data_IF_771811091174
#
_entry.id   IF_771811091174
#
_cell.length_a   1.000
_cell.length_b   1.000
_cell.length_c   1.000
_cell.angle_alpha   90.00
_cell.angle_beta   90.00
_cell.angle_gamma   90.00
#
_symmetry.space_group_name_H-M   'P 1'
#
loop_
_entity.id
_entity.type
_entity.pdbx_description
1 polymer ?
#
# COMPACT_ATOMS: atom_id res chain seq x y z
N UNK A 1 -11.76 18.03 -15.09
CA UNK A 1 -11.87 16.82 -15.59
C UNK A 1 -11.21 15.58 -14.19
N UNK A 2 -12.21 14.63 -13.54
CA UNK A 2 -11.94 13.74 -12.83
C UNK A 2 -11.05 12.58 -13.41
N UNK A 3 -9.82 12.41 -13.27
CA UNK A 3 -9.23 11.44 -13.63
C UNK A 3 -9.58 9.77 -12.72
N UNK A 4 -10.92 9.11 -13.56
CA UNK A 4 -11.82 7.94 -13.36
C UNK A 4 -10.08 7.16 -13.63
N UNK A 5 -9.64 6.32 -12.55
CA UNK A 5 -9.45 4.96 -13.08
C UNK A 5 -9.90 3.43 -12.47
N UNK A 6 -9.98 2.90 -13.43
CA UNK A 6 -10.44 1.36 -12.77
C UNK A 6 -9.46 0.39 -12.66
N UNK A 7 -9.28 -0.75 -11.88
CA UNK A 7 -8.67 -1.69 -11.40
C UNK A 7 -9.62 -3.02 -11.05
N UNK A 8 -8.83 -4.37 -11.53
CA UNK A 8 -9.38 -5.60 -10.95
C UNK A 8 -8.55 -6.07 -9.77
N UNK A 9 -9.77 -6.45 -9.10
CA UNK A 9 -9.15 -7.20 -7.71
C UNK A 9 -7.68 -8.54 -8.55
N UNK A 10 -7.03 -8.65 -7.40
CA UNK A 10 -5.90 -9.74 -7.42
C UNK A 10 -6.54 -10.93 -7.17
N UNK A 11 -7.00 -12.09 -7.78
CA UNK A 11 -6.74 -13.56 -7.02
C UNK A 11 -5.53 -13.91 -6.95
N UNK A 12 -5.14 -14.10 -4.99
CA UNK A 12 -4.37 -14.32 -4.40
C UNK A 12 -4.50 -16.47 -3.74
N UNK A 13 -3.67 -17.09 -4.24
CA UNK A 13 -4.16 -18.34 -3.70
C UNK A 13 -3.54 -18.58 -2.27
N UNK A 14 -4.71 -19.31 -1.13
CA UNK A 14 -4.34 -19.06 0.03
C UNK A 14 -4.64 -20.38 0.14
N UNK A 15 -4.13 -21.21 1.49
CA UNK A 15 -4.35 -22.38 1.27
C UNK A 15 -5.20 -22.61 2.53
N UNK A 16 -6.18 -23.49 2.48
CA UNK A 16 -7.59 -23.22 3.30
C UNK A 16 -7.25 -23.73 4.88
N UNK A 17 -6.12 -24.57 4.94
CA UNK A 17 -5.53 -25.13 6.35
C UNK A 17 -3.70 -25.30 5.84
N UNK A 18 -3.55 -24.76 7.08
CA UNK A 18 -1.73 -24.66 7.14
C UNK A 18 -1.31 -26.19 6.30
N UNK A 19 -1.88 -27.47 6.42
CA UNK A 19 -1.40 -28.81 6.32
C UNK A 19 -1.68 -29.22 4.53
N UNK A 20 -3.13 -28.46 4.16
CA UNK A 20 -3.22 -28.40 2.62
C UNK A 20 -2.21 -27.94 1.54
N UNK A 21 -2.71 -29.42 0.73
CA UNK A 21 -2.39 -29.63 -0.89
C UNK A 21 -2.61 -28.63 -1.76
N UNK A 22 -3.91 -28.01 -1.42
CA UNK A 22 -5.45 -27.17 -1.99
C UNK A 22 -4.95 -25.88 -1.97
N UNK A 23 -5.07 -24.90 -2.96
CA UNK A 23 -5.27 -23.91 -2.57
C UNK A 23 -6.48 -23.41 -2.52
N UNK A 24 -7.38 -22.25 -2.47
CA UNK A 24 -8.06 -21.78 -2.53
C UNK A 24 -7.83 -20.72 -3.21
N UNK A 25 -8.58 -19.91 -4.51
CA UNK A 25 -8.28 -18.17 -4.94
C UNK A 25 -8.91 -17.00 -4.00
N UNK A 26 -8.89 -16.12 -2.94
CA UNK A 26 -8.80 -15.30 -2.57
C UNK A 26 -8.88 -13.88 -3.62
N UNK A 27 -9.69 -13.43 -3.83
CA UNK A 27 -9.40 -11.65 -4.48
C UNK A 27 -9.15 -10.57 -3.63
N UNK A 28 -8.36 -10.23 -3.58
CA UNK A 28 -7.94 -8.90 -2.77
C UNK A 28 -8.13 -7.47 -3.59
N UNK A 29 -8.13 -6.29 -2.83
CA UNK A 29 -7.86 -5.20 -3.90
C UNK A 29 -6.48 -4.48 -3.94
N UNK A 30 -5.73 -5.22 -4.58
CA UNK A 30 -3.98 -4.89 -4.86
C UNK A 30 -4.28 -4.20 -6.00
N UNK A 31 -4.19 -3.10 -6.01
CA UNK A 31 -3.66 -2.12 -6.98
C UNK A 31 -2.04 -1.97 -7.20
N UNK A 32 -1.28 -1.14 -8.75
CA UNK A 32 -0.17 -0.79 -8.95
C UNK A 32 -0.36 0.70 -8.20
N UNK A 33 0.60 1.07 -8.07
CA UNK A 33 1.12 2.48 -7.75
C UNK A 33 2.46 2.53 -8.02
N UNK A 34 2.75 3.58 -8.10
CA UNK A 34 4.42 4.33 -8.42
C UNK A 34 4.43 5.25 -7.29
N UNK A 35 5.44 4.99 -6.70
CA UNK A 35 6.65 6.01 -5.65
C UNK A 35 7.31 6.92 -6.06
N UNK A 36 7.39 8.19 -6.22
CA UNK A 36 8.62 8.60 -6.84
C UNK A 36 9.22 9.83 -5.78
N UNK A 37 10.28 9.99 -6.40
CA UNK A 37 11.03 10.58 -5.53
C UNK A 37 12.68 11.32 -6.16
N UNK A 38 12.80 12.82 -6.23
CA UNK A 38 12.90 13.23 -7.15
C UNK A 38 13.51 12.61 -8.28
N UNK A 39 14.52 12.34 -9.01
CA UNK A 39 14.53 11.54 -10.23
C UNK A 39 14.23 10.12 -10.45
N UNK A 40 13.76 9.23 -9.09
CA UNK A 40 14.02 7.95 -8.81
C UNK A 40 12.46 7.89 -8.79
N UNK A 41 12.06 6.77 -9.28
CA UNK A 41 10.86 5.76 -8.54
C UNK A 41 10.85 4.13 -8.86
N UNK A 42 10.04 3.66 -7.69
CA UNK A 42 9.49 2.33 -7.77
C UNK A 42 8.38 2.30 -7.95
N UNK A 43 8.02 1.15 -8.67
CA UNK A 43 6.77 0.13 -8.84
C UNK A 43 6.01 -0.55 -7.62
N UNK A 44 5.04 -0.33 -6.68
CA UNK A 44 4.27 -1.56 -6.10
C UNK A 44 3.37 -2.18 -6.49
N UNK A 45 2.94 -3.21 -5.85
CA UNK A 45 1.63 -3.84 -5.54
C UNK A 45 1.34 -3.56 -3.78
N UNK A 46 0.21 -2.48 -3.99
CA UNK A 46 -0.34 -2.33 -2.40
C UNK A 46 -2.11 -2.49 -2.16
N UNK A 47 -1.87 -3.20 -1.42
CA UNK A 47 -3.38 -3.35 -0.74
C UNK A 47 -4.17 -1.88 -0.51
N UNK A 48 -4.96 -1.77 -1.16
CA UNK A 48 -6.46 -1.03 -0.44
C UNK A 48 -6.90 -1.51 0.67
N UNK A 49 -6.44 -0.75 1.98
CA UNK A 49 -7.46 -1.12 3.37
C UNK A 49 -7.37 0.35 4.24
N UNK A 50 -8.98 0.17 4.60
CA UNK A 50 -9.67 1.15 4.82
C UNK A 50 -9.08 1.11 6.40
N UNK A 51 -9.21 0.03 6.87
CA UNK A 51 -8.50 -0.33 8.38
C UNK A 51 -7.21 0.12 8.89
N UNK A 52 -6.43 0.04 8.09
CA UNK A 52 -5.54 0.90 8.65
C UNK A 52 -5.13 2.36 8.12
N UNK A 53 -4.53 2.79 9.50
CA UNK A 53 -4.45 4.40 9.56
C UNK A 53 -3.88 5.29 8.53
N UNK A 54 -2.79 4.31 7.69
CA UNK A 54 -1.85 5.21 7.62
C UNK A 54 -1.35 4.52 5.87
N UNK A 55 -0.96 4.63 5.50
CA UNK A 55 0.40 4.37 4.17
C UNK A 55 1.25 3.58 4.90
N UNK A 56 1.43 2.24 4.87
CA UNK A 56 2.40 1.56 5.57
C UNK A 56 3.55 0.76 4.39
N UNK A 57 4.34 0.74 4.31
CA UNK A 57 5.17 0.45 3.11
C UNK A 57 6.70 -0.14 3.73
N UNK A 58 7.15 -1.21 3.68
CA UNK A 58 8.65 -1.75 3.95
C UNK A 58 9.75 -0.54 3.50
N UNK A 59 10.43 -0.10 3.94
CA UNK A 59 11.37 0.36 3.98
C UNK A 59 12.79 0.34 2.87
N UNK A 60 13.04 -1.06 2.18
CA UNK A 60 13.86 -1.50 1.42
C UNK A 60 13.42 0.11 0.20
N UNK A 61 12.26 0.34 -0.17
CA UNK A 61 11.84 1.56 -1.02
C UNK A 61 13.03 2.52 -0.81
N UNK A 62 13.14 2.73 0.32
CA UNK A 62 14.07 4.19 0.39
C UNK A 62 14.94 4.09 0.43
N UNK A 63 15.89 2.68 0.47
CA UNK A 63 17.39 2.75 -0.41
C UNK A 63 17.56 3.00 -1.37
N UNK A 64 16.05 2.28 -2.64
CA UNK A 64 16.22 2.80 -4.01
C UNK A 64 15.61 3.54 -4.59
N UNK A 65 15.12 4.46 -3.76
CA UNK A 65 14.67 6.15 -4.03
C UNK A 65 15.78 6.86 -3.59
N UNK A 66 16.71 6.50 -2.62
CA UNK A 66 17.55 7.62 -2.09
C UNK A 66 17.60 8.34 -0.94
N UNK A 67 16.08 7.67 -0.34
CA UNK A 67 15.51 8.57 0.82
C UNK A 67 16.37 8.12 1.93
N UNK A 68 16.54 8.91 2.59
CA UNK A 68 17.30 8.74 4.30
C UNK A 68 16.52 8.61 5.51
N UNK A 69 15.76 7.37 5.44
CA UNK A 69 14.95 6.77 6.15
C UNK A 69 14.66 7.32 7.67
N UNK A 70 15.86 7.30 8.33
CA UNK A 70 16.24 8.20 9.79
C UNK A 70 15.79 9.62 9.62
N UNK A 71 15.99 10.48 8.81
CA UNK A 71 15.45 11.61 8.53
C UNK A 71 13.60 11.83 8.94
N UNK A 72 13.02 10.79 8.55
CA UNK A 72 11.74 10.68 8.42
C UNK A 72 11.02 10.68 9.60
N UNK A 73 9.88 11.67 10.38
CA UNK A 73 9.36 11.88 11.25
C UNK A 73 8.86 9.68 12.19
N UNK A 74 9.74 9.51 13.32
CA UNK A 74 9.55 8.71 13.73
C UNK A 74 8.18 8.43 14.36
N UNK A 75 7.29 7.23 14.35
CA UNK A 75 6.09 6.66 15.09
C UNK A 75 6.75 5.61 15.34
N UNK A 76 4.89 4.50 15.95
CA UNK A 76 4.58 3.81 16.29
C UNK A 76 3.37 2.96 15.39
N UNK A 77 3.35 1.74 14.72
CA UNK A 77 2.49 1.38 13.89
C UNK A 77 2.24 0.08 14.68
N UNK A 78 0.89 -0.16 15.12
CA UNK A 78 0.42 -1.27 15.78
C UNK A 78 -0.62 -1.95 14.78
N UNK A 79 -0.89 -3.36 14.52
CA UNK A 79 -1.74 -3.96 13.52
C UNK A 79 -2.42 -4.76 14.45
N UNK A 80 -3.61 -5.81 14.12
CA UNK A 80 -4.53 -6.71 15.02
C UNK A 80 -3.65 -7.33 16.41
N UNK A 81 -2.42 -7.79 16.25
CA UNK A 81 -1.63 -8.38 16.76
C UNK A 81 -1.46 -7.74 18.51
N UNK A 82 -1.56 -6.09 18.19
CA UNK A 82 -1.45 -5.74 19.57
C UNK A 82 0.18 -4.76 19.26
N UNK A 83 1.31 -5.37 19.04
CA UNK A 83 2.82 -5.79 18.66
C UNK A 83 3.09 -4.06 17.84
N UNK A 84 3.44 -3.52 18.32
CA UNK A 84 4.08 -2.11 17.49
C UNK A 84 5.31 -2.21 16.77
N UNK A 85 5.32 -1.84 15.42
CA UNK A 85 6.62 -1.67 14.76
C UNK A 85 7.23 0.22 14.76
N UNK A 86 8.34 -0.10 14.99
CA UNK A 86 8.61 1.83 14.67
C UNK A 86 8.78 1.92 12.99
N UNK A 87 8.42 3.00 13.09
CA UNK A 87 7.90 3.36 11.42
C UNK A 87 8.69 4.81 10.97
N UNK A 88 9.11 5.63 10.36
CA UNK A 88 9.48 6.80 9.52
C UNK A 88 8.30 7.50 8.59
N UNK A 89 7.92 8.29 9.52
CA UNK A 89 6.74 9.07 7.79
C UNK A 89 7.89 10.05 6.64
N UNK A 90 7.71 9.81 6.08
CA UNK A 90 8.12 10.49 4.82
C UNK A 90 6.95 11.28 3.85
N UNK A 91 7.39 12.56 3.19
CA UNK A 91 6.49 13.17 2.37
C UNK A 91 6.90 12.04 0.36
N UNK A 92 6.42 11.73 -0.36
CA UNK A 92 6.65 11.67 -1.41
C UNK A 92 5.61 11.39 -2.13
N UNK A 93 5.76 11.57 -3.71
CA UNK A 93 4.86 11.59 -4.83
C UNK A 93 4.46 9.71 -4.95
N UNK A 94 2.99 10.10 -5.03
CA UNK A 94 2.67 8.81 -5.59
C UNK A 94 1.63 9.01 -6.60
N UNK A 95 2.04 8.09 -7.94
CA UNK A 95 1.54 8.20 -9.23
C UNK A 95 0.32 6.63 -9.01
N UNK A 96 -1.09 7.11 -9.24
CA UNK A 96 -1.94 5.84 -9.36
C UNK A 96 -3.21 6.46 -10.87
N UNK A 97 -2.66 5.22 -11.81
CA UNK A 97 -2.78 5.32 -12.79
C UNK A 97 -2.49 6.83 -13.75
N UNK A 98 -3.21 8.02 -13.87
CA UNK A 98 -2.97 9.22 -14.14
C UNK A 98 -2.57 10.60 -13.37
N UNK A 99 -3.49 9.91 -12.24
CA UNK A 99 -3.04 11.03 -11.08
C UNK A 99 -1.62 11.20 -9.71
N UNK A 100 -1.67 12.23 -9.85
CA UNK A 100 0.20 12.02 -9.15
C UNK A 100 -0.27 12.90 -7.88
N UNK A 101 -0.09 12.92 -6.77
CA UNK A 101 -0.42 13.30 -5.54
C UNK A 101 0.89 13.49 -4.27
N UNK A 102 0.93 14.46 -3.41
CA UNK A 102 2.14 14.71 -2.96
C UNK A 102 1.27 13.61 -1.66
N UNK A 103 2.15 12.78 -1.12
CA UNK A 103 1.23 11.87 -0.09
C UNK A 103 2.29 11.92 1.07
N UNK A 104 1.75 11.03 2.21
CA UNK A 104 2.81 10.76 3.38
C UNK A 104 2.94 9.24 3.75
N UNK A 105 3.68 8.57 3.45
CA UNK A 105 4.05 7.40 3.76
C UNK A 105 5.08 7.02 5.21
N UNK A 106 4.63 5.61 5.58
CA UNK A 106 5.34 5.47 6.92
C UNK A 106 5.84 4.24 6.02
N UNK A 107 7.70 4.23 6.44
CA UNK A 107 8.32 3.43 5.85
C UNK A 107 8.94 2.66 7.23
N UNK A 108 9.52 1.00 7.24
CA UNK A 108 9.73 0.53 8.06
C UNK A 108 10.39 -0.56 7.88
N UNK A 109 11.48 -0.92 8.51
CA UNK A 109 12.44 -2.00 8.56
C UNK A 109 11.74 -3.32 9.16
N UNK A 110 10.84 -3.12 10.36
CA UNK A 110 10.52 -4.17 10.69
C UNK A 110 9.57 -4.93 10.37
N UNK A 111 8.61 -4.77 9.09
CA UNK A 111 7.62 -5.55 8.20
C UNK A 111 8.60 -6.43 7.61
N UNK A 112 7.57 -7.65 7.45
CA UNK A 112 8.22 -8.75 6.79
C UNK A 112 8.48 -8.68 5.08
N UNK A 113 9.55 -9.05 4.81
CA UNK A 113 10.08 -9.19 3.37
C UNK A 113 8.82 -9.80 2.81
N UNK A 114 7.97 -10.73 2.65
CA UNK A 114 7.22 -10.71 1.82
C UNK A 114 5.13 -10.52 2.48
N UNK A 115 5.51 -9.00 3.41
CA UNK A 115 4.22 -8.32 3.53
C UNK A 115 3.91 -7.30 2.57
N UNK A 116 2.64 -7.23 2.11
CA UNK A 116 2.53 -6.49 1.24
C UNK A 116 2.39 -5.05 1.50
N UNK A 117 2.44 -3.67 0.86
CA UNK A 117 2.44 -2.48 1.18
C UNK A 117 1.14 -2.51 1.12
N UNK A 118 0.91 -1.50 2.34
CA UNK A 118 -0.76 -1.03 2.63
C UNK A 118 -1.21 0.32 2.63
N UNK A 119 -2.35 0.96 1.39
CA UNK A 119 -2.87 2.29 1.14
C UNK A 119 -3.71 2.47 2.53
N UNK A 120 -3.52 3.11 3.34
CA UNK A 120 -4.47 3.35 4.46
C UNK A 120 -5.09 4.97 4.27
N UNK A 121 -5.57 5.09 5.61
CA UNK A 121 -6.71 6.66 5.74
C UNK A 121 -6.05 7.52 5.24
N UNK A 122 -4.82 7.75 6.47
CA UNK A 122 -3.51 9.25 5.91
C UNK A 122 -2.95 8.70 4.91
N UNK A 123 -2.84 9.62 3.34
CA UNK A 123 -2.01 9.17 2.42
C UNK A 123 -2.34 8.90 1.23
N UNK A 124 -3.59 7.68 0.97
CA UNK A 124 -4.10 7.48 0.27
C UNK A 124 -5.85 7.84 -0.17
N UNK A 125 -6.87 7.35 1.34
CA UNK A 125 -8.04 7.45 1.07
C UNK A 125 -8.56 9.26 1.01
N UNK A 126 -7.45 9.89 1.95
CA UNK A 126 -7.89 11.19 2.16
C UNK A 126 -7.85 12.44 0.69
N UNK A 127 -7.27 11.34 -0.33
CA UNK A 127 -7.02 12.08 -1.95
C UNK A 127 -7.57 11.55 -2.67
N UNK A 128 -8.32 10.17 -2.24
CA UNK A 128 -9.25 9.61 -3.82
C UNK A 128 -10.87 8.95 -2.98
N UNK A 129 -11.21 9.36 -3.46
CA UNK A 129 -12.51 8.47 -3.75
C UNK A 129 -12.75 7.16 -4.24
N UNK A 130 -12.48 6.22 -3.73
CA UNK A 130 -12.55 4.53 -3.74
C UNK A 130 -14.20 4.26 -3.31
N UNK A 131 -14.53 3.46 -5.00
CA UNK A 131 -15.73 2.20 -4.88
C UNK A 131 -14.83 0.85 -4.68
N UNK A 132 -15.40 -0.14 -4.25
CA UNK A 132 -15.15 -1.28 -4.19
C UNK A 132 -16.43 -2.13 -5.02
N UNK A 133 -16.40 -2.86 -6.14
CA UNK A 133 -17.50 -3.69 -6.49
C UNK A 133 -16.94 -5.13 -6.11
N UNK A 134 -16.65 -5.81 -5.22
CA UNK A 134 -16.55 -7.19 -4.93
C UNK A 134 -17.29 -8.48 -5.86
N UNK A 135 -18.18 -8.26 -6.10
CA UNK A 135 -19.06 -8.93 -6.78
C UNK A 135 -18.74 -8.83 -8.54
N UNK A 136 -18.10 -7.85 -8.96
CA UNK A 136 -17.68 -7.48 -10.62
C UNK A 136 -16.63 -7.84 -10.43
N UNK A 137 -15.59 -7.94 -9.00
CA UNK A 137 -13.87 -7.68 -8.98
C UNK A 137 -13.92 -6.50 -10.09
N UNK A 138 -14.79 -5.37 -9.29
CA UNK A 138 -13.51 -4.18 -9.94
C UNK A 138 -13.38 -2.73 -8.65
N UNK A 139 -12.90 -2.52 -9.21
CA UNK A 139 -12.37 -1.01 -8.02
C UNK A 139 -11.93 0.13 -9.11
N UNK A 140 -12.56 0.80 -8.55
CA UNK A 140 -12.86 2.66 -8.73
C UNK A 140 -12.08 3.34 -8.33
N UNK A 141 -11.40 4.57 -8.74
CA UNK A 141 -10.39 5.43 -7.91
C UNK A 141 -11.14 6.50 -8.78
N UNK A 142 -11.26 7.94 -7.92
CA UNK A 142 -11.66 8.92 -8.78
C UNK A 142 -11.18 10.28 -7.61
#
# INVERSE_FOLDING_TARGET
MSDFVEFSYSDIPVKALATSKRSILISRPIIPVTILYKSRFVQYQALLDTGADYNVFHADITDYLGINLTKGKTMKIAGIGGDSIKGYKHNVEMKVGRNLIMTTIVFSRQIPDNAIAVLGNQGFFDHFSVTFNYKAKTISIR
#
